data_IF_204651222608
#
_entry.id   IF_204651222608
#
_cell.length_a   1.000
_cell.length_b   1.000
_cell.length_c   1.000
_cell.angle_alpha   90.00
_cell.angle_beta   90.00
_cell.angle_gamma   90.00
#
_symmetry.space_group_name_H-M   'P 1'
#
loop_
_entity.id
_entity.type
_entity.pdbx_description
1 polymer ?
#
# COMPACT_ATOMS: atom_id res chain seq x y z
N UNK A 1 -30.18 7.95 7.53
CA UNK A 1 -30.27 6.55 8.09
C UNK A 1 -29.38 5.84 6.90
N UNK A 2 -28.02 6.35 7.13
CA UNK A 2 -27.17 5.32 5.94
C UNK A 2 -26.83 4.13 6.48
N UNK A 3 -27.76 3.04 5.89
CA UNK A 3 -27.44 1.62 5.86
C UNK A 3 -26.08 1.13 5.69
N UNK A 4 -25.63 0.61 6.62
CA UNK A 4 -24.00 -0.06 6.71
C UNK A 4 -24.27 -1.03 5.41
N UNK A 5 -23.11 -0.77 4.92
CA UNK A 5 -22.55 -1.73 3.29
C UNK A 5 -22.54 -3.05 3.99
N UNK A 6 -23.24 -4.25 4.06
CA UNK A 6 -23.15 -5.39 4.00
C UNK A 6 -21.81 -5.42 3.44
N UNK A 7 -20.68 -5.68 4.20
CA UNK A 7 -19.40 -5.76 3.85
C UNK A 7 -19.26 -7.32 3.51
N UNK A 8 -19.52 -7.88 2.12
CA UNK A 8 -19.06 -8.99 1.59
C UNK A 8 -17.24 -8.94 1.84
N UNK A 9 -16.97 -9.72 2.82
CA UNK A 9 -15.46 -9.64 2.96
C UNK A 9 -14.42 -9.61 2.02
N UNK A 10 -14.05 -8.94 1.63
CA UNK A 10 -13.12 -8.61 -0.28
C UNK A 10 -11.95 -10.09 -0.13
N UNK A 11 -12.25 -10.96 -0.69
CA UNK A 11 -11.27 -12.28 -0.89
C UNK A 11 -10.25 -11.61 -0.54
N UNK A 12 -8.98 -12.94 -0.33
CA UNK A 12 -7.33 -12.38 -0.44
C UNK A 12 -7.15 -12.69 -2.10
N UNK A 13 -6.18 -12.18 -1.93
CA UNK A 13 -5.93 -12.66 -3.52
C UNK A 13 -5.17 -13.55 -3.22
N UNK A 14 -5.08 -14.51 -4.76
CA UNK A 14 -4.66 -15.69 -4.88
C UNK A 14 -3.26 -15.73 -5.59
N UNK A 15 -2.37 -16.45 -5.43
CA UNK A 15 -1.22 -16.28 -6.05
C UNK A 15 -0.37 -17.54 -6.28
N UNK A 16 -0.40 -18.12 -7.58
CA UNK A 16 -0.34 -19.68 -7.42
C UNK A 16 -1.14 -20.27 -7.01
N UNK A 17 -3.00 -20.16 -6.98
CA UNK A 17 -3.20 -20.92 -5.97
C UNK A 17 -3.72 -20.78 -5.17
N UNK A 18 -2.80 -20.07 -4.28
CA UNK A 18 -2.58 -19.95 -2.37
C UNK A 18 -3.10 -18.60 -2.22
N UNK A 19 -4.05 -18.72 -0.92
CA UNK A 19 -4.10 -17.45 -0.50
C UNK A 19 -3.15 -16.40 -0.04
N UNK A 20 -2.84 -15.27 -0.35
CA UNK A 20 -1.45 -14.19 0.38
C UNK A 20 -2.21 -12.94 0.40
N UNK A 21 -1.57 -12.62 1.59
CA UNK A 21 -0.98 -10.70 1.82
C UNK A 21 -0.03 -10.28 0.84
N UNK A 22 -0.57 -9.44 0.09
CA UNK A 22 0.68 -9.06 -1.29
C UNK A 22 1.34 -8.22 -0.53
N UNK A 23 2.81 -8.23 -0.65
CA UNK A 23 3.68 -7.54 -0.19
C UNK A 23 4.98 -7.15 -1.59
N UNK A 24 4.85 -6.09 -1.98
CA UNK A 24 5.38 -5.34 -3.62
C UNK A 24 6.50 -4.74 -3.40
N UNK A 25 7.43 -5.28 -4.25
CA UNK A 25 8.37 -4.33 -4.35
C UNK A 25 8.44 -3.01 -6.03
N UNK A 26 8.58 -2.17 -6.14
CA UNK A 26 8.72 -1.82 -7.53
C UNK A 26 10.28 -1.27 -8.15
N UNK A 27 10.72 -1.96 -7.22
CA UNK A 27 12.36 -2.23 -7.30
C UNK A 27 12.84 -3.82 -7.86
N UNK A 28 12.81 -3.65 -8.72
CA UNK A 28 14.02 -4.83 -9.57
C UNK A 28 15.49 -5.34 -9.44
N UNK A 29 16.64 -5.44 -8.36
CA UNK A 29 17.63 -5.44 -8.59
C UNK A 29 18.09 -6.04 -9.64
N UNK A 30 18.72 -5.90 -10.54
CA UNK A 30 19.47 -7.20 -11.58
C UNK A 30 20.12 -8.01 -11.07
N UNK A 31 20.42 -8.36 -9.69
CA UNK A 31 21.43 -9.37 -9.04
C UNK A 31 20.42 -10.19 -8.29
N UNK A 32 20.10 -11.72 -8.67
CA UNK A 32 19.57 -12.55 -7.88
C UNK A 32 19.66 -12.69 -6.11
N UNK A 33 21.09 -12.01 -5.58
CA UNK A 33 21.26 -12.10 -4.11
C UNK A 33 20.24 -11.24 -3.39
N UNK A 34 20.61 -10.18 -4.16
CA UNK A 34 19.44 -8.71 -3.25
C UNK A 34 17.98 -8.88 -3.99
N UNK A 35 17.70 -9.68 -4.96
CA UNK A 35 16.41 -10.60 -4.75
C UNK A 35 15.70 -11.73 -4.17
N UNK A 36 16.92 -12.64 -3.46
CA UNK A 36 16.87 -13.47 -2.46
C UNK A 36 16.57 -12.63 -0.93
N UNK A 37 17.27 -11.76 -1.02
CA UNK A 37 17.29 -10.32 0.27
C UNK A 37 15.71 -10.21 0.61
N UNK A 38 15.25 -9.79 -0.76
CA UNK A 38 13.65 -9.00 -0.52
C UNK A 38 12.78 -10.47 -0.25
N UNK A 39 12.95 -11.65 -0.81
CA UNK A 39 11.93 -13.35 -0.55
C UNK A 39 12.22 -13.21 0.59
N UNK A 40 13.43 -13.22 1.60
CA UNK A 40 13.76 -13.89 2.83
C UNK A 40 13.67 -12.76 3.67
N UNK A 41 12.87 -11.26 2.95
CA UNK A 41 12.64 -10.03 4.48
C UNK A 41 10.89 -9.60 3.93
N UNK A 42 10.18 -11.34 3.39
CA UNK A 42 8.56 -11.24 3.19
C UNK A 42 8.04 -10.43 2.02
N UNK A 43 9.03 -9.93 1.31
CA UNK A 43 8.13 -9.98 0.10
C UNK A 43 7.96 -11.09 -0.78
N UNK A 44 6.54 -10.99 -1.49
CA UNK A 44 6.66 -11.80 -2.18
C UNK A 44 6.07 -11.48 -3.99
N UNK A 45 6.36 -10.28 -3.99
CA UNK A 45 6.09 -9.71 -5.45
C UNK A 45 6.96 -8.64 -6.02
N UNK A 46 7.18 -8.81 -7.23
CA UNK A 46 8.42 -7.71 -7.61
C UNK A 46 7.85 -7.21 -9.16
N UNK A 47 8.22 -6.13 -9.28
CA UNK A 47 8.16 -5.63 -10.91
C UNK A 47 9.23 -6.14 -11.30
N UNK A 48 8.94 -6.67 -12.86
CA UNK A 48 9.54 -7.07 -14.24
C UNK A 48 9.54 -6.51 -15.30
N UNK A 49 10.72 -6.12 -15.79
CA UNK A 49 10.06 -6.05 -17.17
C UNK A 49 9.75 -6.71 -17.75
N UNK A 50 8.83 -6.84 -19.16
CA UNK A 50 8.69 -7.90 -20.28
C UNK A 50 9.45 -8.42 -20.93
N UNK A 51 10.39 -8.80 -19.85
CA UNK A 51 11.42 -9.96 -20.18
C UNK A 51 11.53 -11.22 -19.31
N UNK A 52 12.31 -12.20 -20.16
CA UNK A 52 12.25 -13.57 -19.98
C UNK A 52 13.26 -13.54 -18.49
N UNK A 53 13.88 -13.25 -18.54
CA UNK A 53 15.34 -13.26 -17.32
C UNK A 53 14.90 -12.53 -16.24
N UNK A 54 14.36 -11.43 -16.72
CA UNK A 54 13.66 -10.59 -15.39
C UNK A 54 13.20 -11.32 -14.67
N UNK A 55 12.34 -12.19 -15.17
CA UNK A 55 10.91 -12.96 -14.66
C UNK A 55 11.47 -14.19 -14.28
N UNK A 56 12.13 -14.79 -15.03
CA UNK A 56 13.53 -16.06 -14.26
C UNK A 56 13.94 -15.66 -13.28
N UNK A 57 14.64 -14.68 -13.12
CA UNK A 57 15.46 -14.15 -12.08
C UNK A 57 14.19 -14.30 -10.64
N UNK A 58 13.61 -13.52 -10.98
CA UNK A 58 12.56 -13.53 -9.47
C UNK A 58 12.08 -14.66 -9.59
N UNK A 59 11.59 -15.66 -10.31
CA UNK A 59 11.54 -17.15 -9.88
C UNK A 59 12.66 -18.04 -9.22
N UNK A 60 13.65 -17.96 -9.83
CA UNK A 60 14.74 -18.44 -9.29
C UNK A 60 15.04 -17.74 -7.70
N UNK A 61 14.55 -16.70 -7.23
CA UNK A 61 14.71 -15.78 -5.90
C UNK A 61 13.39 -16.41 -4.79
N UNK A 62 12.30 -16.85 -5.47
CA UNK A 62 11.30 -17.39 -4.74
C UNK A 62 10.06 -16.21 -5.02
N UNK A 63 10.21 -15.60 -5.47
CA UNK A 63 9.31 -14.33 -5.70
C UNK A 63 8.68 -14.30 -7.12
N UNK A 64 7.02 -13.65 -6.71
CA UNK A 64 6.42 -14.25 -7.91
C UNK A 64 6.77 -12.50 -8.92
N UNK A 65 6.36 -12.62 -9.76
CA UNK A 65 6.33 -10.87 -10.35
C UNK A 65 5.13 -10.36 -11.12
N UNK A 66 4.50 -9.48 -11.59
CA UNK A 66 4.31 -8.44 -12.35
C UNK A 66 4.72 -7.76 -12.95
N UNK A 67 3.99 -7.60 -14.64
CA UNK A 67 4.24 -7.01 -15.59
C UNK A 67 3.13 -5.68 -15.82
N UNK A 68 3.82 -4.48 -16.13
CA UNK A 68 2.77 -3.15 -16.81
C UNK A 68 3.18 -3.74 -18.22
N UNK A 69 1.90 -3.33 -18.83
CA UNK A 69 0.86 -3.73 -20.11
C UNK A 69 1.65 -2.56 -20.95
N UNK A 70 1.75 -1.15 -19.88
CA UNK A 70 2.08 0.35 -20.66
C UNK A 70 0.56 0.17 -21.21
N UNK A 71 1.14 1.22 -22.11
CA UNK A 71 -0.41 1.95 -23.09
C UNK A 71 -1.04 0.83 -23.60
N UNK A 72 -0.82 -0.14 -23.75
CA UNK A 72 -0.97 -1.33 -24.81
C UNK A 72 -2.82 -1.90 -24.74
N UNK A 73 -3.30 -1.11 -22.81
CA UNK A 73 -4.33 -1.36 -22.45
C UNK A 73 -5.39 -0.65 -22.86
N UNK A 74 -4.82 0.58 -23.31
CA UNK A 74 -5.93 1.65 -23.30
C UNK A 74 -6.58 1.89 -25.12
N UNK A 75 -7.09 1.15 -25.14
CA UNK A 75 -8.09 1.26 -26.51
C UNK A 75 -8.88 2.34 -26.93
N UNK A 76 -8.94 3.75 -26.06
CA UNK A 76 -9.44 4.81 -26.41
C UNK A 76 -8.97 5.24 -27.90
N UNK A 77 -7.74 5.12 -28.10
CA UNK A 77 -6.99 5.79 -29.22
C UNK A 77 -6.46 4.84 -29.79
N UNK A 78 -6.01 4.70 -30.89
CA UNK A 78 -5.23 3.67 -32.15
C UNK A 78 -5.50 1.96 -31.75
N UNK A 79 -6.59 2.02 -31.34
CA UNK A 79 -7.08 0.85 -30.68
C UNK A 79 -6.38 -0.37 -31.61
N UNK A 80 -6.71 -0.79 -32.95
CA UNK A 80 -6.28 -1.98 -33.50
C UNK A 80 -4.43 -2.06 -33.29
N UNK A 81 -3.93 -1.00 -33.30
CA UNK A 81 -2.36 -1.08 -32.79
C UNK A 81 -2.19 -1.48 -31.48
N UNK A 82 -2.86 -1.34 -30.67
CA UNK A 82 -2.81 -1.11 -29.21
C UNK A 82 -3.48 -3.11 -28.69
N UNK A 83 -4.40 -3.06 -29.44
CA UNK A 83 -4.89 -4.37 -29.00
C UNK A 83 -3.99 -5.90 -29.77
N UNK A 84 -3.19 -5.43 -30.85
CA UNK A 84 -2.10 -6.36 -31.61
C UNK A 84 -1.19 -6.39 -30.98
N UNK A 85 -0.33 -5.34 -30.16
CA UNK A 85 0.43 -5.34 -29.47
C UNK A 85 0.24 -6.02 -27.63
N UNK A 86 -0.84 -5.66 -27.59
CA UNK A 86 -1.29 -6.42 -25.85
C UNK A 86 -1.43 -7.86 -26.28
N UNK A 87 -2.12 -8.61 -27.20
CA UNK A 87 -1.91 -9.62 -27.48
C UNK A 87 -0.13 -10.28 -27.44
N UNK A 88 0.64 -9.57 -28.37
CA UNK A 88 1.70 -9.89 -28.74
C UNK A 88 2.40 -10.15 -27.12
N UNK A 89 2.28 -8.87 -26.22
CA UNK A 89 2.68 -8.99 -25.02
C UNK A 89 1.96 -9.93 -24.26
N UNK A 90 0.78 -10.49 -24.15
CA UNK A 90 0.01 -11.38 -22.92
C UNK A 90 0.21 -12.85 -23.44
N UNK A 91 0.62 -13.43 -25.04
CA UNK A 91 0.48 -14.25 -25.08
C UNK A 91 2.48 -14.56 -24.97
N UNK A 92 3.33 -13.51 -24.85
CA UNK A 92 4.45 -14.22 -24.81
C UNK A 92 5.10 -14.48 -23.40
N UNK A 93 4.16 -14.00 -22.67
CA UNK A 93 4.15 -14.20 -21.03
C UNK A 93 3.35 -14.94 -20.02
N UNK A 94 2.51 -14.82 -20.17
CA UNK A 94 0.84 -15.84 -19.27
C UNK A 94 1.31 -17.20 -19.06
N UNK A 95 2.04 -17.61 -19.87
CA UNK A 95 2.46 -18.84 -19.12
C UNK A 95 3.86 -18.94 -18.45
N UNK A 96 4.65 -17.82 -17.93
CA UNK A 96 5.36 -17.61 -17.41
C UNK A 96 5.17 -18.08 -15.93
N UNK A 97 5.98 -18.94 -15.28
CA UNK A 97 5.60 -19.24 -13.82
C UNK A 97 5.92 -18.75 -12.63
N UNK A 98 6.47 -17.39 -12.87
CA UNK A 98 6.25 -16.09 -12.03
C UNK A 98 5.88 -15.01 -12.20
N UNK A 99 4.86 -15.04 -13.27
CA UNK A 99 3.97 -14.02 -13.77
C UNK A 99 2.79 -14.08 -12.60
N UNK A 100 2.28 -13.44 -12.07
CA UNK A 100 1.34 -13.29 -10.64
C UNK A 100 0.42 -12.50 -11.59
N UNK A 101 0.62 -11.40 -11.57
CA UNK A 101 -0.11 -10.29 -12.25
C UNK A 101 -0.17 -9.47 -13.17
N UNK A 102 -0.79 -8.81 -14.23
CA UNK A 102 -0.46 -7.95 -14.88
C UNK A 102 -1.27 -6.08 -14.30
N UNK A 103 -0.01 -5.48 -14.32
CA UNK A 103 -0.51 -4.33 -14.29
C UNK A 103 -0.85 -3.19 -15.55
N UNK A 104 -2.03 -2.31 -15.34
CA UNK A 104 -2.23 -1.20 -16.44
C UNK A 104 -1.25 0.03 -16.35
N UNK A 105 -1.49 0.72 -17.58
CA UNK A 105 -0.53 1.90 -17.00
C UNK A 105 -0.60 2.42 -15.55
N UNK A 106 0.54 2.78 -15.28
CA UNK A 106 0.60 3.45 -13.65
C UNK A 106 0.14 4.76 -14.02
N UNK A 107 -0.76 5.24 -12.73
CA UNK A 107 -1.50 6.62 -12.94
C UNK A 107 -2.64 6.52 -14.10
N UNK A 108 -2.87 5.93 -14.65
CA UNK A 108 -3.69 5.91 -16.03
C UNK A 108 -4.84 7.13 -16.47
N UNK A 109 -5.19 7.77 -14.93
CA UNK A 109 -6.02 9.11 -14.87
C UNK A 109 -5.16 10.08 -14.97
N UNK A 110 -4.13 10.23 -14.26
CA UNK A 110 -3.08 11.42 -14.25
C UNK A 110 -2.35 11.38 -15.69
N UNK A 111 -2.14 10.64 -16.43
CA UNK A 111 -1.46 10.79 -17.89
C UNK A 111 -2.56 11.25 -18.46
N UNK A 112 -3.73 12.01 -18.44
CA UNK A 112 -4.75 12.32 -18.98
C UNK A 112 -3.58 13.74 -18.81
N UNK A 113 -2.80 13.84 -18.19
CA UNK A 113 -2.24 15.35 -18.20
C UNK A 113 -2.90 16.44 -17.25
N UNK A 114 -3.69 15.59 -16.16
CA UNK A 114 -4.42 16.17 -15.01
C UNK A 114 -2.93 17.52 -14.21
N UNK A 115 -1.97 16.84 -14.27
CA UNK A 115 -1.16 18.46 -13.36
C UNK A 115 -0.82 19.21 -14.90
N UNK A 116 -1.15 19.45 -16.03
CA UNK A 116 -0.80 20.27 -16.57
C UNK A 116 -2.84 21.04 -16.64
N UNK A 117 -3.49 20.04 -16.54
CA UNK A 117 -4.96 20.44 -16.30
C UNK A 117 -4.75 21.43 -14.68
N UNK A 118 -4.99 20.68 -13.97
CA UNK A 118 -4.72 21.18 -12.72
C UNK A 118 -3.72 22.70 -12.67
N UNK A 119 -2.43 22.87 -13.33
CA UNK A 119 -1.82 23.95 -13.16
C UNK A 119 -2.56 25.13 -14.26
N UNK A 120 -3.20 24.42 -15.67
CA UNK A 120 -3.30 25.18 -16.48
C UNK A 120 -5.15 26.06 -15.98
N UNK A 121 -5.83 25.26 -15.33
CA UNK A 121 -7.05 25.76 -14.63
C UNK A 121 -6.75 26.55 -13.26
N UNK A 122 -5.99 26.25 -12.31
CA UNK A 122 -5.63 27.17 -11.08
C UNK A 122 -4.39 28.22 -11.23
N UNK A 123 -3.67 28.12 -12.66
CA UNK A 123 -2.76 28.89 -12.70
C UNK A 123 -3.07 30.38 -13.24
N UNK A 124 -4.39 30.82 -14.24
CA UNK A 124 -4.88 31.21 -15.24
C UNK A 124 -5.86 31.81 -14.97
N UNK A 125 -6.53 33.41 -14.83
CA UNK A 125 -7.65 34.08 -15.05
C UNK A 125 -8.29 33.29 -16.25
N UNK A 126 -9.10 32.77 -16.25
CA UNK A 126 -10.20 32.24 -17.17
C UNK A 126 -11.15 32.78 -16.79
N UNK A 127 -12.14 32.86 -17.95
CA UNK A 127 -13.52 33.07 -17.79
C UNK A 127 -14.57 32.49 -17.54
N UNK A 128 -15.54 32.44 -17.38
CA UNK A 128 -16.55 31.35 -16.57
C UNK A 128 -16.90 30.47 -18.00
N UNK A 129 -17.13 30.93 -19.18
CA UNK A 129 -17.23 30.41 -20.66
C UNK A 129 -15.88 29.56 -20.75
N UNK A 130 -14.93 29.80 -20.22
CA UNK A 130 -13.59 28.84 -20.38
C UNK A 130 -13.08 27.81 -19.82
N UNK A 131 -13.89 27.97 -18.46
CA UNK A 131 -13.56 27.21 -17.49
C UNK A 131 -14.63 26.03 -17.52
N UNK A 132 -16.40 26.30 -18.24
CA UNK A 132 -16.96 25.37 -18.44
C UNK A 132 -16.53 24.62 -19.56
N UNK A 133 -15.89 24.95 -20.84
CA UNK A 133 -15.15 24.66 -21.60
C UNK A 133 -14.05 23.44 -21.63
N UNK A 134 -13.35 23.69 -20.44
CA UNK A 134 -12.59 23.03 -19.58
C UNK A 134 -13.01 21.69 -19.29
N UNK A 135 -13.63 22.00 -18.20
CA UNK A 135 -14.63 21.40 -17.90
C UNK A 135 -15.50 20.33 -18.14
N UNK A 136 -16.36 20.30 -19.45
CA UNK A 136 -16.95 19.93 -21.05
C UNK A 136 -15.98 18.68 -21.52
N UNK A 137 -14.79 19.21 -21.85
CA UNK A 137 -13.96 18.22 -22.26
C UNK A 137 -13.32 17.13 -21.74
N UNK A 138 -13.15 17.37 -20.28
CA UNK A 138 -12.93 16.29 -19.06
C UNK A 138 -13.90 15.53 -18.75
N UNK A 139 -15.33 16.10 -19.05
CA UNK A 139 -16.18 14.87 -18.97
C UNK A 139 -16.35 14.06 -20.04
N UNK A 140 -15.98 14.44 -21.08
CA UNK A 140 -16.02 13.44 -22.34
C UNK A 140 -15.07 12.64 -22.02
N UNK A 141 -13.74 13.04 -22.02
CA UNK A 141 -12.46 12.72 -22.07
C UNK A 141 -12.13 11.08 -20.95
N UNK A 142 -12.93 11.81 -19.75
CA UNK A 142 -12.42 10.45 -18.92
C UNK A 142 -13.42 8.98 -18.96
N UNK A 143 -14.43 9.73 -19.13
CA UNK A 143 -15.77 8.25 -19.97
C UNK A 143 -14.74 7.21 -21.00
N UNK A 144 -14.77 8.49 -21.85
CA UNK A 144 -14.20 7.88 -23.31
C UNK A 144 -12.31 6.85 -23.21
N UNK A 145 -12.25 7.49 -22.11
CA UNK A 145 -10.13 7.00 -21.72
C UNK A 145 -10.98 5.58 -21.21
N UNK A 146 -11.81 5.70 -19.75
CA UNK A 146 -12.44 4.57 -19.34
C UNK A 146 -13.07 3.30 -20.15
N UNK A 147 -13.61 3.59 -21.51
CA UNK A 147 -14.45 2.70 -21.88
C UNK A 147 -12.87 2.34 -23.09
N UNK A 148 -11.81 2.78 -23.42
CA UNK A 148 -10.81 2.09 -23.84
C UNK A 148 -10.37 1.21 -23.11
N UNK A 149 -9.96 1.70 -21.82
CA UNK A 149 -9.24 0.53 -20.86
C UNK A 149 -10.14 -1.11 -20.32
N UNK A 150 -11.48 -0.36 -20.44
CA UNK A 150 -12.15 -1.64 -20.27
C UNK A 150 -12.05 -2.35 -21.57
N UNK A 151 -12.59 -2.03 -22.94
CA UNK A 151 -11.70 -2.85 -23.67
C UNK A 151 -10.87 -3.53 -23.96
N UNK A 152 -9.82 -2.60 -23.64
CA UNK A 152 -8.12 -3.59 -23.18
C UNK A 152 -7.99 -4.69 -22.19
N UNK A 153 -8.90 -4.51 -20.74
CA UNK A 153 -8.97 -5.33 -20.08
C UNK A 153 -9.53 -6.80 -21.00
N UNK A 154 -10.74 -6.01 -20.93
CA UNK A 154 -11.64 -7.42 -21.62
C UNK A 154 -10.97 -7.99 -22.68
N UNK A 155 -9.95 -7.25 -23.35
CA UNK A 155 -9.15 -8.50 -24.74
C UNK A 155 -8.16 -9.10 -24.15
N UNK A 156 -7.70 -8.06 -23.43
CA UNK A 156 -6.89 -9.49 -22.57
C UNK A 156 -7.21 -10.18 -21.55
N UNK A 157 -8.53 -10.64 -20.92
CA UNK A 157 -8.87 -11.43 -20.04
C UNK A 157 -9.70 -12.49 -20.97
N UNK A 158 -9.63 -12.37 -22.39
CA UNK A 158 -9.68 -13.29 -23.14
C UNK A 158 -8.75 -14.50 -23.78
N UNK A 159 -7.20 -13.90 -23.15
CA UNK A 159 -6.62 -14.78 -23.98
C UNK A 159 -5.80 -15.02 -22.55
N UNK A 160 -5.90 -14.76 -21.33
CA UNK A 160 -5.32 -14.27 -19.99
C UNK A 160 -6.13 -14.46 -19.09
N UNK A 161 -7.41 -15.04 -18.63
CA UNK A 161 -8.04 -15.06 -17.50
C UNK A 161 -7.68 -15.79 -16.33
N UNK A 162 -6.21 -15.91 -16.09
CA UNK A 162 -6.15 -16.78 -14.89
C UNK A 162 -5.30 -15.61 -13.97
N UNK A 163 -4.62 -14.98 -14.31
CA UNK A 163 -3.90 -13.57 -14.14
C UNK A 163 -4.96 -12.88 -13.87
N UNK A 164 -4.94 -11.73 -12.28
CA UNK A 164 -5.74 -10.48 -12.39
C UNK A 164 -5.04 -9.57 -12.70
N UNK A 165 -5.69 -8.12 -13.43
CA UNK A 165 -5.23 -7.02 -13.65
C UNK A 165 -5.35 -6.29 -12.43
N UNK A 166 -3.95 -5.64 -12.34
CA UNK A 166 -4.01 -4.37 -10.95
C UNK A 166 -4.10 -2.68 -11.92
N UNK A 167 -4.82 -1.61 -11.10
CA UNK A 167 -4.83 -0.55 -11.45
C UNK A 167 -4.37 0.10 -10.60
N UNK A 168 -3.43 0.79 -10.27
CA UNK A 168 -2.67 2.27 -9.19
C UNK A 168 -3.16 3.43 -10.03
N UNK A 169 -3.31 4.24 -8.98
CA UNK A 169 -4.20 5.40 -9.22
C UNK A 169 -3.03 6.77 -8.11
N UNK A 170 -3.11 7.92 -8.98
CA UNK A 170 -2.98 8.96 -8.21
C UNK A 170 -3.75 9.12 -7.09
N UNK A 171 -3.12 9.82 -5.67
CA UNK A 171 -3.97 10.26 -4.66
C UNK A 171 -5.13 11.68 -4.56
N UNK A 172 -5.51 11.62 -6.20
CA UNK A 172 -6.26 13.00 -6.14
C UNK A 172 -7.30 12.90 -7.43
N UNK A 173 -7.66 11.79 -7.28
CA UNK A 173 -9.16 11.41 -8.37
C UNK A 173 -10.60 10.97 -7.34
N UNK A 174 -11.28 11.55 -8.45
CA UNK A 174 -12.96 11.28 -7.75
C UNK A 174 -13.88 10.52 -7.06
N UNK A 175 -14.57 10.54 -6.54
CA UNK A 175 -15.00 8.62 -6.23
C UNK A 175 -15.58 8.29 -7.97
N UNK A 176 -16.64 9.08 -8.49
CA UNK A 176 -16.99 8.70 -10.12
C UNK A 176 -16.04 8.13 -11.36
N UNK A 177 -14.80 8.93 -11.16
CA UNK A 177 -13.79 8.84 -12.05
C UNK A 177 -12.93 7.44 -11.37
N UNK A 178 -13.01 7.25 -10.31
CA UNK A 178 -12.61 5.82 -9.66
C UNK A 178 -13.54 4.99 -10.42
N UNK A 179 -13.93 4.85 -9.89
CA UNK A 179 -15.15 3.65 -10.41
C UNK A 179 -15.86 3.24 -12.04
N UNK A 180 -14.85 4.41 -12.60
CA UNK A 180 -15.42 4.38 -13.95
C UNK A 180 -13.98 3.42 -14.85
N UNK A 181 -13.11 3.54 -14.04
CA UNK A 181 -11.64 2.87 -14.52
C UNK A 181 -11.67 1.68 -13.65
N UNK A 182 -11.82 1.65 -12.45
CA UNK A 182 -12.14 0.26 -11.81
C UNK A 182 -12.56 -0.73 -12.64
N UNK A 183 -13.27 -0.71 -13.41
CA UNK A 183 -14.09 -1.61 -14.59
C UNK A 183 -12.84 -2.61 -15.25
N UNK A 184 -11.67 -1.40 -15.13
CA UNK A 184 -10.93 -2.05 -16.07
C UNK A 184 -9.85 -3.01 -14.94
N UNK A 185 -9.97 -3.51 -14.36
CA UNK A 185 -9.09 -4.17 -12.94
C UNK A 185 -9.97 -5.39 -12.14
N UNK A 186 -9.38 -6.08 -11.44
CA UNK A 186 -9.60 -6.98 -10.64
C UNK A 186 -9.03 -6.24 -9.40
N UNK A 187 -8.00 -5.84 -9.34
CA UNK A 187 -7.82 -5.32 -8.09
C UNK A 187 -7.46 -3.70 -9.03
N UNK A 188 -7.54 -2.77 -7.43
CA UNK A 188 -7.50 -1.13 -7.63
C UNK A 188 -5.89 -0.34 -6.30
N UNK A 189 -5.56 0.19 -6.76
CA UNK A 189 -4.68 0.61 -5.48
C UNK A 189 -4.33 2.36 -5.65
N UNK A 190 -3.69 2.96 -4.77
CA UNK A 190 -3.48 4.71 -4.83
C UNK A 190 -2.03 4.26 -4.20
N UNK A 191 -1.31 5.26 -4.68
CA UNK A 191 0.08 5.38 -4.40
C UNK A 191 0.35 6.92 -3.47
N UNK A 192 0.08 6.95 -2.21
CA UNK A 192 0.02 7.77 -1.44
C UNK A 192 1.89 7.76 -0.83
N UNK A 193 2.49 8.93 -0.33
CA UNK A 193 3.77 9.28 0.16
C UNK A 193 3.75 10.61 0.99
N UNK A 194 3.39 10.43 2.62
CA UNK A 194 3.30 11.29 3.65
C UNK A 194 4.43 11.08 3.69
N UNK A 195 5.20 12.06 3.47
CA UNK A 195 6.34 12.42 4.18
C UNK A 195 6.88 13.19 5.60
N UNK A 196 7.72 13.54 6.04
CA UNK A 196 8.11 13.68 7.83
C UNK A 196 7.34 15.37 7.90
N UNK A 197 7.79 16.01 6.57
CA UNK A 197 7.36 17.20 6.67
C UNK A 197 5.95 17.81 6.10
N UNK A 198 5.23 16.56 5.95
CA UNK A 198 4.13 17.39 5.10
C UNK A 198 4.19 17.24 3.72
N UNK A 199 3.49 17.43 2.82
CA UNK A 199 3.29 18.80 1.59
C UNK A 199 4.20 17.70 0.91
N UNK A 200 3.27 18.37 -0.75
CA UNK A 200 4.09 18.57 -1.82
C UNK A 200 3.01 18.14 -3.32
N UNK A 201 1.10 19.16 -2.88
CA UNK A 201 0.24 18.61 -3.40
C UNK A 201 -0.04 17.11 -3.96
N UNK A 202 0.96 16.18 -3.40
CA UNK A 202 0.67 14.91 -3.68
C UNK A 202 -0.63 14.30 -2.83
N UNK A 203 -1.58 14.73 -1.85
CA UNK A 203 -2.21 14.65 -0.99
C UNK A 203 -3.46 15.75 -1.26
N UNK A 204 -4.92 15.12 -1.95
CA UNK A 204 -6.00 16.24 -1.75
C UNK A 204 -6.64 16.34 -0.51
N UNK A 205 -6.79 15.50 0.47
CA UNK A 205 -7.38 15.03 1.77
C UNK A 205 -6.70 16.30 2.87
N UNK A 206 -7.76 16.98 3.49
CA UNK A 206 -7.79 17.67 4.62
C UNK A 206 -6.66 17.29 5.17
N UNK A 207 -6.60 15.69 5.34
CA UNK A 207 -5.80 15.22 6.46
C UNK A 207 -4.23 14.83 5.51
N UNK A 208 -3.17 15.35 6.09
CA UNK A 208 -2.01 15.92 6.08
C UNK A 208 -0.80 15.01 6.25
N UNK A 209 -1.73 13.80 7.53
CA UNK A 209 -0.77 13.51 8.46
C UNK A 209 -0.88 12.10 7.38
N UNK A 210 0.02 10.79 7.98
CA UNK A 210 0.71 9.35 7.30
C UNK A 210 -0.68 8.74 7.56
N UNK A 211 -1.66 9.14 7.95
CA UNK A 211 -2.72 8.55 8.58
C UNK A 211 -4.01 8.79 7.35
N UNK A 212 -3.45 9.54 6.03
CA UNK A 212 -4.02 9.65 4.77
C UNK A 212 -4.30 8.43 3.88
N UNK A 213 -3.01 7.72 4.36
CA UNK A 213 -2.77 6.35 3.70
C UNK A 213 -4.24 5.33 3.95
N UNK A 214 -4.14 5.31 5.14
CA UNK A 214 -6.16 4.83 5.37
C UNK A 214 -6.81 5.47 4.72
N UNK A 215 -6.97 7.07 5.27
CA UNK A 215 -7.94 7.34 4.19
C UNK A 215 -8.45 7.28 2.68
N UNK A 216 -6.88 7.24 2.01
CA UNK A 216 -7.13 6.88 0.48
C UNK A 216 -7.30 5.29 0.59
N UNK A 217 -7.23 4.17 1.39
CA UNK A 217 -7.69 3.03 1.60
C UNK A 217 -9.06 2.97 1.19
N UNK A 218 -9.33 3.84 2.14
CA UNK A 218 -10.88 3.77 1.75
C UNK A 218 -11.67 4.43 1.01
N UNK A 219 -11.23 5.52 0.81
CA UNK A 219 -11.93 5.65 -0.88
C UNK A 219 -11.71 4.87 -2.44
N UNK A 220 -10.68 4.02 -2.12
CA UNK A 220 -10.14 2.65 -3.07
C UNK A 220 -11.13 1.85 -2.76
N UNK A 221 -11.66 1.35 -1.65
CA UNK A 221 -12.87 0.59 -1.35
C UNK A 221 -14.01 1.00 -1.33
N UNK A 222 -14.15 2.13 -1.27
CA UNK A 222 -15.63 3.39 -1.76
C UNK A 222 -15.83 2.88 -3.16
N UNK A 223 -14.68 2.99 -3.98
CA UNK A 223 -14.30 2.78 -5.70
C UNK A 223 -14.94 1.31 -6.00
N UNK A 224 -14.32 0.38 -5.33
CA UNK A 224 -14.59 -0.83 -5.96
C UNK A 224 -14.74 -1.84 -4.53
N UNK A 225 -16.09 -1.72 -4.06
CA UNK A 225 -16.09 -2.74 -2.74
C UNK A 225 -15.91 -3.95 -2.46
N UNK A 226 -16.15 -4.17 -4.12
CA UNK A 226 -16.43 -6.24 -4.40
C UNK A 226 -14.48 -6.03 -4.37
N UNK A 227 -13.39 -5.25 -4.84
CA UNK A 227 -12.28 -5.73 -5.08
C UNK A 227 -11.20 -5.45 -4.36
N UNK A 228 -9.87 -6.53 -3.76
CA UNK A 228 -8.90 -6.04 -3.09
C UNK A 228 -7.78 -4.67 -3.15
N UNK A 229 -7.62 -4.06 -2.66
CA UNK A 229 -7.14 -2.82 -2.78
C UNK A 229 -5.49 -2.84 -2.33
N UNK A 230 -4.55 -2.33 -3.01
CA UNK A 230 -3.38 -2.64 -2.75
C UNK A 230 -2.81 -1.84 -2.70
N UNK A 231 -2.10 -1.10 -1.56
CA UNK A 231 -1.48 0.71 -1.09
C UNK A 231 -0.08 0.72 -2.17
N UNK A 232 0.39 1.40 -2.36
CA UNK A 232 1.74 1.96 -2.75
C UNK A 232 2.25 2.51 -1.72
N UNK A 233 3.40 2.53 -0.99
CA UNK A 233 3.67 3.11 0.15
C UNK A 233 5.47 3.85 0.28
N UNK A 234 5.51 4.78 0.61
CA UNK A 234 6.62 5.37 0.20
C UNK A 234 8.06 4.40 0.98
N UNK A 235 8.79 4.53 -0.37
CA UNK A 235 10.30 3.95 -0.53
C UNK A 235 11.32 4.22 -1.01
N UNK A 236 11.12 6.11 -0.70
CA UNK A 236 11.87 6.82 -1.39
C UNK A 236 12.47 8.10 -0.51
N UNK A 237 12.80 9.35 -0.41
CA UNK A 237 12.91 10.42 -0.13
C UNK A 237 12.17 11.78 -1.22
N UNK A 238 11.44 12.61 -0.69
CA UNK A 238 11.36 13.19 -2.00
C UNK A 238 12.10 14.71 -2.80
N UNK A 239 13.37 14.52 -2.11
CA UNK A 239 14.58 15.33 -2.54
C UNK A 239 14.92 14.41 -3.54
N UNK A 240 14.60 13.38 -4.28
CA UNK A 240 14.81 12.56 -5.34
C UNK A 240 14.33 13.07 -6.49
N UNK A 241 12.73 13.46 -5.84
CA UNK A 241 12.24 14.65 -6.73
C UNK A 241 12.17 15.54 -7.58
N UNK A 242 12.51 16.44 -6.17
CA UNK A 242 12.61 17.31 -6.35
C UNK A 242 13.92 18.51 -6.79
N UNK A 243 15.23 17.48 -6.18
CA UNK A 243 16.66 17.92 -6.12
C UNK A 243 17.20 18.23 -7.57
N UNK A 244 17.91 18.45 -8.26
CA UNK A 244 18.84 18.35 -9.17
C UNK A 244 19.93 17.60 -9.02
N UNK A 245 20.34 17.72 -8.15
CA UNK A 245 21.67 17.20 -7.02
C UNK A 245 21.17 16.06 -5.71
N UNK A 246 21.06 14.64 -6.32
CA UNK A 246 20.84 14.18 -5.32
C UNK A 246 22.07 13.36 -4.64
N UNK A 247 22.88 13.76 -4.37
CA UNK A 247 23.92 13.19 -3.88
C UNK A 247 23.98 12.95 -2.59
N UNK A 248 24.04 11.88 -1.66
CA UNK A 248 24.03 11.88 -0.40
C UNK A 248 23.78 12.73 0.23
N UNK A 249 25.21 14.09 0.58
CA UNK A 249 25.29 14.93 0.96
C UNK A 249 24.22 15.89 1.10
N UNK A 250 23.41 16.06 -0.15
CA UNK A 250 22.42 16.91 0.02
C UNK A 250 21.14 17.01 -0.03
N UNK A 251 20.97 15.47 0.50
CA UNK A 251 19.76 15.03 0.67
C UNK A 251 19.24 15.38 2.28
N UNK A 252 18.02 15.44 2.09
CA UNK A 252 17.36 16.02 3.47
C UNK A 252 17.19 14.44 4.11
N UNK A 253 18.12 13.78 5.41
CA UNK A 253 17.64 12.37 5.77
C UNK A 253 16.26 12.38 6.95
N UNK A 254 15.36 13.43 6.95
CA UNK A 254 14.34 13.81 7.19
C UNK A 254 13.19 13.09 6.27
N UNK A 255 13.45 13.33 5.27
CA UNK A 255 12.57 13.10 4.21
C UNK A 255 12.56 11.48 3.56
N UNK A 256 13.34 10.78 4.30
CA UNK A 256 13.09 9.51 4.08
C UNK A 256 12.46 8.94 5.18
N UNK A 257 11.34 7.54 5.07
CA UNK A 257 10.37 7.26 5.73
C UNK A 257 11.23 6.70 6.53
N UNK A 258 10.81 6.58 7.85
CA UNK A 258 11.85 5.69 9.17
C UNK A 258 11.44 4.17 9.69
N UNK A 259 11.64 3.02 10.49
CA UNK A 259 11.31 2.05 10.26
C UNK A 259 9.90 2.93 11.10
N UNK A 260 9.95 3.56 11.76
CA UNK A 260 8.38 3.94 12.69
C UNK A 260 7.39 4.27 12.14
N UNK A 261 7.75 5.52 10.59
CA UNK A 261 6.98 5.88 9.55
C UNK A 261 6.61 4.92 8.50
N UNK A 262 7.26 3.94 8.07
CA UNK A 262 7.00 2.54 7.33
C UNK A 262 5.78 1.57 7.80
N UNK A 263 5.88 1.74 9.22
CA UNK A 263 5.43 0.33 9.97
C UNK A 263 4.03 1.72 10.15
N UNK A 264 4.30 2.27 10.75
CA UNK A 264 2.89 3.37 10.54
C UNK A 264 1.56 3.04 9.24
N UNK A 265 2.62 3.28 7.80
CA UNK A 265 1.65 3.35 6.99
C UNK A 265 1.34 2.06 6.71
N UNK A 266 2.29 0.78 6.70
CA UNK A 266 1.47 -0.37 5.97
C UNK A 266 0.56 -0.84 7.20
N UNK A 267 0.73 -0.36 8.83
CA UNK A 267 -0.77 -1.17 9.10
C UNK A 267 -2.10 -0.03 9.56
N UNK A 268 -1.87 0.93 9.13
CA UNK A 268 -2.62 2.10 8.64
C UNK A 268 -3.54 1.41 7.64
N UNK A 269 -2.51 1.01 6.44
CA UNK A 269 -3.43 0.59 4.93
C UNK A 269 -4.31 -0.81 5.49
N UNK A 270 -3.33 -1.48 6.64
CA UNK A 270 -4.00 -3.19 6.47
C UNK A 270 -5.21 -2.64 7.51
N UNK A 271 -5.29 -1.95 8.54
CA UNK A 271 -6.59 -1.79 9.57
C UNK A 271 -8.02 -1.08 8.33
N UNK A 272 -7.62 -0.35 7.55
CA UNK A 272 -8.40 -0.03 6.75
C UNK A 272 -8.79 -0.86 5.74
N UNK A 273 -8.19 -2.11 5.39
CA UNK A 273 -8.86 -3.16 4.89
C UNK A 273 -8.24 -3.13 3.58
N UNK A 274 -6.50 -2.77 3.07
CA UNK A 274 -5.39 -3.44 2.54
C UNK A 274 -5.88 -4.73 2.59
N UNK A 275 -5.70 -5.68 1.14
CA UNK A 275 -4.98 -6.50 0.91
C UNK A 275 -3.49 -6.76 0.06
N UNK A 276 -3.21 -5.54 0.32
CA UNK A 276 -1.73 -5.77 -0.11
C UNK A 276 -1.13 -3.82 0.20
N UNK A 277 0.29 -4.71 0.55
CA UNK A 277 1.29 -3.07 0.33
C UNK A 277 2.32 -3.41 -0.75
N UNK A 278 3.07 -2.10 -1.53
CA UNK A 278 3.92 -2.01 -2.09
C UNK A 278 5.01 -0.91 -2.03
N UNK A 279 6.12 -1.20 -1.79
CA UNK A 279 6.98 -0.01 -2.01
C UNK A 279 7.38 0.72 -3.39
N UNK A 280 7.64 1.91 -3.30
CA UNK A 280 7.91 2.53 -4.38
C UNK A 280 9.31 3.48 -4.33
N UNK A 281 10.26 3.86 -5.48
CA UNK A 281 11.74 4.43 -5.20
C UNK A 281 12.57 4.22 -4.52
N UNK A 282 12.63 3.05 -3.77
CA UNK A 282 14.19 1.83 -3.63
C UNK A 282 14.64 2.13 -4.40
N UNK A 283 15.02 2.02 -5.93
CA UNK A 283 15.77 1.48 -6.77
C UNK A 283 16.76 2.68 -6.39
N UNK A 284 16.40 4.45 -6.09
CA UNK A 284 16.97 5.33 -5.72
C UNK A 284 18.03 5.72 -4.92
N UNK A 285 18.77 4.53 -3.89
CA UNK A 285 19.06 4.24 -3.02
C UNK A 285 19.97 2.44 -3.35
N UNK A 286 20.88 2.58 -2.51
CA UNK A 286 21.65 1.12 -1.99
C UNK A 286 20.51 0.28 -1.84
N UNK A 287 20.32 -0.61 -2.04
CA UNK A 287 20.11 -1.76 -1.69
C UNK A 287 20.48 -2.14 -0.12
N UNK A 288 21.77 -1.64 -0.06
CA UNK A 288 22.44 -2.17 1.21
C UNK A 288 22.20 -0.66 2.57
N UNK A 289 21.50 0.38 2.08
CA UNK A 289 21.24 1.46 2.91
C UNK A 289 20.66 1.19 4.31
N UNK A 290 20.83 1.75 5.25
CA UNK A 290 20.26 1.69 6.51
C UNK A 290 18.82 2.01 6.21
N UNK A 291 17.88 2.75 5.36
CA UNK A 291 16.83 3.03 4.94
C UNK A 291 16.02 2.33 4.10
N UNK A 292 16.59 1.29 3.19
CA UNK A 292 15.98 -0.18 2.95
C UNK A 292 15.92 -1.18 4.03
N UNK A 293 17.12 -1.19 4.62
CA UNK A 293 16.83 -2.26 5.68
C UNK A 293 15.43 -1.98 6.96
N UNK A 294 15.39 -0.77 6.84
CA UNK A 294 14.10 -0.02 7.99
C UNK A 294 12.64 -0.61 7.05
N UNK A 295 12.57 -0.43 5.34
CA UNK A 295 11.78 -1.56 5.03
C UNK A 295 11.66 -2.94 5.05
N UNK A 296 12.84 -3.51 4.94
CA UNK A 296 12.68 -5.16 5.20
C UNK A 296 12.46 -5.15 6.30
N UNK A 297 12.51 -4.72 7.56
CA UNK A 297 11.56 -5.13 8.83
C UNK A 297 10.75 -5.36 9.21
N UNK A 298 9.66 -4.29 8.64
CA UNK A 298 8.21 -3.95 7.83
C UNK A 298 7.91 -4.71 7.48
N UNK A 299 8.63 -5.63 6.19
CA UNK A 299 7.91 -6.37 5.48
C UNK A 299 8.00 -7.68 6.54
N UNK A 300 10.01 -8.19 6.87
CA UNK A 300 9.45 -9.11 7.76
C UNK A 300 8.88 -9.13 8.78
N UNK A 301 8.06 -8.49 9.72
CA UNK A 301 6.81 -8.34 9.85
C UNK A 301 5.71 -8.71 9.74
N UNK A 302 5.09 -7.98 8.73
CA UNK A 302 4.33 -8.15 8.23
C UNK A 302 3.93 -9.65 7.58
N UNK A 303 5.16 -10.53 6.85
CA UNK A 303 5.21 -11.73 6.55
C UNK A 303 4.89 -12.46 7.82
N UNK A 304 5.47 -12.45 8.67
CA UNK A 304 5.67 -13.41 10.16
C UNK A 304 3.65 -13.61 10.57
N UNK A 305 2.82 -12.12 10.26
CA UNK A 305 1.65 -11.68 10.38
C UNK A 305 0.40 -12.37 9.47
N UNK A 306 1.11 -13.10 8.11
CA UNK A 306 0.39 -12.94 7.13
C UNK A 306 -0.79 -14.10 7.68
N UNK A 307 -0.70 -15.44 8.44
CA UNK A 307 -1.66 -15.92 8.79
C UNK A 307 -2.80 -15.36 9.38
N UNK A 308 -2.55 -14.58 10.17
CA UNK A 308 -4.01 -13.78 10.63
C UNK A 308 -4.27 -12.80 10.11
N UNK A 309 -3.54 -12.39 8.72
CA UNK A 309 -4.10 -11.17 7.61
C UNK A 309 -4.92 -11.91 7.07
N UNK A 310 -5.16 -13.20 6.37
CA UNK A 310 -5.90 -14.32 5.82
C UNK A 310 -7.27 -14.91 6.86
N UNK A 311 -6.89 -14.73 7.76
CA UNK A 311 -8.52 -14.98 8.91
C UNK A 311 -8.90 -13.72 8.86
N UNK A 312 -10.26 -14.65 8.67
CA UNK A 312 -11.57 -13.25 9.15
C UNK A 312 -11.22 -12.02 10.39
N UNK A 313 -11.66 -11.36 10.09
CA UNK A 313 -11.46 -10.26 10.95
C UNK A 313 -12.81 -10.66 12.70
N UNK A 314 -12.36 -10.43 13.40
CA UNK A 314 -13.13 -10.21 15.05
C UNK A 314 -13.55 -8.89 15.25
N UNK A 315 -13.52 -8.27 14.51
CA UNK A 315 -13.46 -6.81 14.91
C UNK A 315 -14.70 -6.28 16.14
N UNK A 316 -16.06 -7.18 15.87
CA UNK A 316 -17.57 -7.04 16.60
C UNK A 316 -16.97 -7.62 17.78
N UNK A 317 -15.65 -8.50 18.25
CA UNK A 317 -15.59 -8.55 19.42
C UNK A 317 -14.59 -7.91 20.34
N UNK A 318 -14.42 -6.09 19.71
CA UNK A 318 -13.42 -5.90 20.60
C UNK A 318 -14.40 -4.57 20.61
N UNK A 319 -14.00 -3.57 21.39
CA UNK A 319 -14.35 -2.12 21.56
C UNK A 319 -13.30 -1.67 22.18
N UNK A 320 -12.84 -0.53 21.30
CA UNK A 320 -11.48 0.00 21.28
C UNK A 320 -11.72 2.19 21.68
N UNK A 321 -11.99 2.29 23.02
CA UNK A 321 -11.92 3.40 23.61
C UNK A 321 -10.79 4.53 23.76
N UNK A 322 -10.69 5.25 23.19
CA UNK A 322 -9.58 6.31 23.64
C UNK A 322 -10.07 6.89 25.15
N UNK A 323 -9.15 7.19 26.16
CA UNK A 323 -9.45 7.63 27.23
C UNK A 323 -9.34 9.18 27.31
N UNK A 324 -10.32 9.73 27.76
CA UNK A 324 -10.17 11.05 27.78
C UNK A 324 -10.06 11.74 28.91
N UNK A 325 -8.56 11.87 29.15
CA UNK A 325 -8.11 13.08 30.19
C UNK A 325 -7.62 14.12 30.21
N UNK A 326 -7.23 14.24 28.48
CA UNK A 326 -6.45 15.53 28.26
C UNK A 326 -7.03 16.29 27.22
N UNK A 327 -7.82 15.56 26.36
CA UNK A 327 -8.48 15.96 24.96
C UNK A 327 -9.49 16.27 24.95
N UNK A 328 -10.13 17.48 24.28
CA UNK A 328 -11.54 17.83 23.91
C UNK A 328 -12.28 17.01 22.81
N UNK A 329 -11.10 16.35 21.60
CA UNK A 329 -11.58 15.38 20.55
C UNK A 329 -11.20 14.04 21.14
N UNK A 330 -11.85 12.77 21.00
CA UNK A 330 -10.87 11.96 20.47
C UNK A 330 -10.74 11.43 19.45
N UNK A 331 -9.44 11.09 19.72
CA UNK A 331 -8.31 10.64 18.62
C UNK A 331 -9.15 9.28 17.86
N UNK A 332 -8.79 9.48 16.41
CA UNK A 332 -9.27 8.43 15.32
C UNK A 332 -8.65 7.36 16.24
N UNK A 333 -9.20 6.06 15.73
CA UNK A 333 -8.73 4.62 16.11
C UNK A 333 -8.85 3.80 14.79
N UNK A 334 -8.17 2.83 14.65
CA UNK A 334 -7.98 1.70 13.65
C UNK A 334 -7.65 0.87 14.28
N UNK A 335 -7.92 -0.53 14.27
CA UNK A 335 -8.03 -1.60 14.70
C UNK A 335 -8.43 -3.12 14.49
N UNK A 336 -8.33 -3.94 14.33
CA UNK A 336 -8.42 -5.38 14.03
C UNK A 336 -7.74 -6.40 15.30
N UNK A 337 -8.89 -7.27 15.57
CA UNK A 337 -8.48 -8.49 15.89
C UNK A 337 -8.84 -9.82 15.18
N UNK A 338 -8.09 -10.74 15.07
CA UNK A 338 -7.82 -11.94 14.11
C UNK A 338 -7.44 -13.18 15.13
N UNK A 339 -7.66 -14.09 14.62
CA UNK A 339 -7.48 -15.32 15.22
C UNK A 339 -6.70 -16.35 14.51
N UNK A 340 -5.47 -16.98 14.50
CA UNK A 340 -5.17 -18.03 13.88
C UNK A 340 -4.69 -19.25 14.83
N UNK A 341 -5.51 -20.65 14.68
CA UNK A 341 -4.94 -21.30 15.47
C UNK A 341 -5.68 -20.92 16.94
N UNK A 342 -4.42 -21.08 18.10
CA UNK A 342 -4.90 -20.53 19.14
C UNK A 342 -3.89 -19.96 19.36
N UNK A 343 -3.50 -18.74 18.57
CA UNK A 343 -2.93 -17.27 18.62
C UNK A 343 -3.84 -16.35 18.35
N UNK A 344 -3.71 -15.05 18.99
CA UNK A 344 -4.40 -14.08 18.73
C UNK A 344 -3.51 -13.12 18.32
N UNK A 345 -4.13 -11.83 17.31
CA UNK A 345 -3.47 -10.73 17.06
C UNK A 345 -4.46 -9.61 17.43
N UNK A 346 -3.96 -8.79 17.71
CA UNK A 346 -4.95 -7.63 18.02
C UNK A 346 -4.00 -6.31 17.59
N UNK A 347 -4.18 -5.52 16.65
CA UNK A 347 -3.64 -4.73 16.31
C UNK A 347 -4.28 -3.04 16.46
N UNK A 348 -3.84 -1.67 17.27
CA UNK A 348 -4.30 -0.80 17.53
C UNK A 348 -3.39 0.35 16.89
N UNK A 349 -3.76 1.40 16.31
CA UNK A 349 -3.13 2.26 15.55
C UNK A 349 -4.26 3.72 15.95
N UNK A 350 -3.29 4.47 16.59
CA UNK A 350 -4.23 6.27 17.05
C UNK A 350 -3.65 6.61 15.25
N UNK A 351 -4.57 7.36 15.00
CA UNK A 351 -4.68 8.13 13.42
C UNK A 351 -4.18 9.30 13.78
N UNK A 352 -4.61 10.25 14.81
CA UNK A 352 -4.15 11.72 15.10
C UNK A 352 -3.72 11.88 16.70
N UNK A 353 -4.57 11.63 17.28
CA UNK A 353 -3.96 12.18 18.33
C UNK A 353 -3.27 11.12 19.38
N UNK A 354 -2.02 11.21 20.35
CA UNK A 354 -1.93 10.33 21.22
C UNK A 354 -2.20 10.47 22.51
N UNK A 355 -3.75 9.31 22.42
CA UNK A 355 -4.59 9.45 23.71
C UNK A 355 -4.24 7.82 24.30
N UNK A 356 -4.13 7.26 25.32
CA UNK A 356 -4.42 6.10 25.71
C UNK A 356 -5.75 5.09 25.14
N UNK A 357 -6.02 4.17 25.33
CA UNK A 357 -6.67 3.99 24.90
C UNK A 357 -7.29 2.63 25.79
N UNK A 358 -8.15 2.15 26.13
CA UNK A 358 -9.10 1.32 26.79
C UNK A 358 -9.18 0.07 25.48
N UNK A 359 -8.57 -0.94 25.02
CA UNK A 359 -9.21 -2.23 24.17
C UNK A 359 -10.51 -3.15 25.81
N UNK A 360 -11.96 -3.52 24.55
CA UNK A 360 -12.45 -4.53 26.02
C UNK A 360 -13.08 -5.34 24.96
N UNK A 361 -14.13 -6.39 25.74
CA UNK A 361 -14.14 -7.46 24.88
C UNK A 361 -13.72 -8.65 24.94
N UNK A 362 -12.31 -8.79 25.69
CA UNK A 362 -11.39 -9.72 25.48
C UNK A 362 -11.56 -10.77 26.48
N UNK A 363 -12.73 -11.12 27.00
CA UNK A 363 -13.21 -11.61 28.40
C UNK A 363 -12.48 -13.43 27.98
N UNK A 364 -12.61 -13.49 26.82
CA UNK A 364 -12.43 -14.52 26.54
C UNK A 364 -10.59 -15.49 26.32
N UNK A 365 -9.93 -13.94 26.45
CA UNK A 365 -8.46 -14.14 27.14
C UNK A 365 -8.25 -13.87 28.49
N UNK A 366 -9.20 -13.79 29.04
CA UNK A 366 -9.08 -13.57 30.54
C UNK A 366 -7.74 -14.19 31.09
N UNK A 367 -6.72 -13.59 31.21
CA UNK A 367 -5.63 -13.83 32.06
C UNK A 367 -4.03 -14.62 30.87
N UNK A 368 -4.83 -14.29 29.43
CA UNK A 368 -3.69 -14.81 28.89
C UNK A 368 -2.86 -13.04 28.86
N UNK A 369 -1.39 -13.50 28.37
CA UNK A 369 -0.44 -12.19 27.81
C UNK A 369 -0.44 -12.11 26.30
N UNK A 370 -0.88 -10.53 26.01
CA UNK A 370 -0.51 -9.93 24.76
C UNK A 370 0.64 -9.55 24.86
N UNK A 371 1.87 -10.00 23.99
CA UNK A 371 3.29 -9.58 23.94
C UNK A 371 3.04 -8.21 23.17
N UNK A 372 3.42 -7.11 23.20
CA UNK A 372 3.68 -5.97 22.00
C UNK A 372 5.52 -6.88 20.97
N UNK A 373 5.11 -6.58 19.52
CA UNK A 373 6.09 -7.45 18.74
C UNK A 373 6.88 -5.91 18.57
N UNK A 374 8.50 -6.16 18.39
CA UNK A 374 9.20 -5.27 18.32
C UNK A 374 9.84 -4.54 19.67
N UNK A 375 8.98 -5.18 21.11
CA UNK A 375 9.43 -4.81 22.29
C UNK A 375 9.32 -5.61 23.45
N UNK A 376 10.05 -4.91 24.91
CA UNK A 376 9.73 -5.66 25.98
C UNK A 376 8.29 -5.73 26.85
N UNK A 377 7.53 -4.32 25.63
CA UNK A 377 5.88 -4.04 27.17
C UNK A 377 4.94 -6.08 26.61
N UNK A 378 4.33 -5.77 27.63
CA UNK A 378 3.22 -6.83 27.38
C UNK A 378 2.57 -6.32 27.97
N UNK A 379 0.87 -6.92 28.23
CA UNK A 379 -0.65 -6.55 28.44
C UNK A 379 -1.15 -8.05 29.15
N UNK A 380 -1.00 -8.42 29.95
CA UNK A 380 -2.13 -9.01 30.94
C UNK A 380 -3.44 -9.02 30.59
N UNK A 381 -4.34 -9.44 29.90
CA UNK A 381 -5.97 -9.01 30.00
C UNK A 381 -6.23 -9.48 31.32
N UNK A 382 -7.06 -8.90 31.90
CA UNK A 382 -7.90 -8.39 33.11
C UNK A 382 -9.27 -7.61 33.22
N UNK A 383 -10.44 -8.45 33.61
CA UNK A 383 -11.39 -8.26 33.61
C UNK A 383 -12.04 -7.86 31.87
N UNK A 384 -11.56 -8.82 30.74
CA UNK A 384 -12.02 -8.38 29.65
C UNK A 384 -11.23 -7.25 29.36
N UNK A 385 -10.10 -6.76 29.75
CA UNK A 385 -9.88 -5.58 29.55
C UNK A 385 -7.77 -5.85 29.08
N UNK A 386 -7.83 -4.38 28.18
CA UNK A 386 -6.13 -3.89 28.31
C UNK A 386 -6.50 -2.20 28.24
N UNK A 387 -5.14 -1.97 28.47
CA UNK A 387 -4.70 -0.54 28.31
C UNK A 387 -3.53 0.04 28.34
N UNK A 388 -3.75 0.20 26.37
CA UNK A 388 -2.18 0.52 25.61
C UNK A 388 -2.09 1.87 25.91
N UNK A 389 -1.05 2.31 26.20
CA UNK A 389 -0.66 3.97 26.05
C UNK A 389 -0.26 4.46 25.43
N UNK A 390 -0.27 6.18 25.01
CA UNK A 390 0.05 6.93 24.01
C UNK A 390 1.25 6.39 23.62
N UNK A 391 1.15 6.57 21.85
CA UNK A 391 1.94 6.11 20.78
C UNK A 391 1.84 6.78 19.90
N UNK A 392 3.06 6.81 18.80
CA UNK A 392 2.96 7.14 17.55
C UNK A 392 2.82 5.73 15.97
N UNK A 393 3.11 4.80 16.79
CA UNK A 393 3.29 3.22 16.52
C UNK A 393 1.79 2.82 16.71
N UNK A 394 1.57 1.53 15.52
CA UNK A 394 0.30 0.61 15.66
C UNK A 394 1.27 -0.18 16.93
N UNK A 395 0.00 -0.47 17.48
CA UNK A 395 0.52 -1.35 18.93
C UNK A 395 0.08 -2.66 18.44
N UNK A 396 1.22 -3.82 17.84
CA UNK A 396 0.75 -4.34 17.40
C UNK A 396 1.15 -5.75 18.38
N UNK A 397 -0.22 -6.28 18.63
CA UNK A 397 0.33 -7.46 20.04
C UNK A 397 -0.63 -8.68 19.67
N UNK A 398 0.38 -9.75 20.15
CA UNK A 398 0.02 -11.50 19.68
C UNK A 398 0.44 -11.95 21.37
N UNK A 399 -0.83 -13.05 21.33
CA UNK A 399 -0.47 -14.22 22.43
C UNK A 399 0.82 -15.17 22.47
N UNK A 400 1.27 -15.08 21.05
CA UNK A 400 2.65 -15.79 21.14
C UNK A 400 3.73 -15.00 21.00
N UNK A 401 5.12 -14.69 21.39
CA UNK A 401 6.33 -14.25 21.22
C UNK A 401 6.96 -14.97 19.78
N UNK A 402 6.30 -15.89 19.44
CA UNK A 402 7.22 -16.54 17.93
C UNK A 402 7.15 -16.00 16.82
N UNK A 403 5.49 -15.04 16.59
CA UNK A 403 5.58 -13.92 16.00
C UNK A 403 6.76 -12.63 15.84
N UNK A 404 7.14 -12.42 16.59
CA UNK A 404 8.15 -11.48 17.56
C UNK A 404 9.47 -11.73 16.39
N UNK A 405 9.84 -11.36 15.15
CA UNK A 405 10.67 -11.68 14.46
C UNK A 405 11.49 -10.76 13.82
N UNK A 406 11.59 -9.45 14.09
CA UNK A 406 12.34 -8.58 14.07
C UNK A 406 13.32 -8.14 15.19
N UNK A 407 14.52 -8.05 15.02
CA UNK A 407 15.40 -7.70 16.07
C UNK A 407 15.49 -6.56 15.96
N UNK A 408 15.53 -5.29 17.08
CA UNK A 408 16.06 -3.86 16.78
C UNK A 408 17.39 -4.20 17.06
N UNK A 409 18.13 -5.10 16.99
CA UNK A 409 19.88 -5.16 16.39
C UNK A 409 20.03 -5.73 15.11
N UNK A 410 19.06 -6.14 14.51
CA UNK A 410 19.23 -6.59 12.82
C UNK A 410 19.13 -5.46 12.24
N UNK A 411 17.25 -4.95 12.20
CA UNK A 411 17.00 -3.17 11.48
C UNK A 411 17.39 -2.33 12.71
N UNK A 412 18.21 -1.53 11.78
CA UNK A 412 18.65 -0.62 13.30
C UNK A 412 17.34 0.64 13.09
N UNK A 413 16.79 0.14 13.80
CA UNK A 413 16.51 1.70 15.16
C UNK A 413 17.15 2.09 15.67
N UNK A 414 18.47 2.52 15.44
CA UNK A 414 19.18 3.29 15.07
C UNK A 414 19.09 4.74 14.42
N UNK A 415 18.18 4.70 13.39
CA UNK A 415 17.75 5.14 12.08
C UNK A 415 16.73 6.26 12.45
N UNK A 416 16.28 6.00 13.61
CA UNK A 416 15.63 6.95 14.76
C UNK A 416 16.24 8.15 15.65
N UNK A 417 17.77 7.47 15.71
CA UNK A 417 18.93 8.50 16.52
C UNK A 417 20.01 9.24 15.59
N UNK A 418 19.46 10.78 15.72
CA UNK A 418 19.98 11.52 13.70
C UNK A 418 20.88 11.81 13.88
N UNK A 419 22.13 10.99 13.90
CA UNK A 419 23.61 10.84 13.97
C UNK A 419 24.75 9.89 12.48
N UNK A 420 23.41 8.94 11.85
CA UNK A 420 23.58 7.89 10.82
C UNK A 420 23.16 8.32 9.58
N UNK A 421 23.87 8.68 8.35
CA UNK A 421 23.09 9.14 7.16
C UNK A 421 21.84 7.98 6.54
N UNK A 422 21.09 7.85 5.97
CA UNK A 422 20.48 7.22 5.49
C UNK A 422 20.98 6.02 4.41
N UNK A 423 21.55 6.69 3.81
CA UNK A 423 22.17 6.13 2.54
C UNK A 423 23.86 5.47 2.88
N UNK A 424 24.19 5.32 4.40
CA UNK A 424 25.77 4.56 4.62
C UNK A 424 25.09 3.42 4.35
N UNK A 425 25.81 2.42 3.52
CA UNK A 425 25.32 0.60 3.46
C UNK A 425 26.35 -0.02 4.91
N UNK A 426 25.39 -0.85 5.39
CA UNK A 426 26.01 -1.67 6.60
C UNK A 426 26.25 -2.86 6.13
#
# INVERSE_FOLDING_TARGET
KCSEPKTNEIKPVFMNGEPRFIIGSYHNPKDLNELKILAENGFNLVRCAPDSNDLDMAKEAGLNAWINTGNRIDFSKDKNKHKEKLIELVEKFKDHPALAVWEVPDEALWSLGYPKFEFMFYGKNWSVEQQDSILKVLDEAIPEKAKGFVKGYEQLKKIDSIHPVWMNFAPRNTLDQLRLFAKAADIIGCDIYPGKKGVDGHNDLYNYRMSSVGGYTDIMQSAAPNKPVWMVLQGFSWDFLRLKDTRPENLDPEEFPTYKHSRFMAWDAILHGAKGILYWGSYMVSPRSLFWNSILGVTKEIAALEPFLLEKELKNKITVEPIQFTSSVKTRVASTLRKHNDDYLLVVLQEDLSQALNVSGLDFLEGKTLYELTTDRSYVVKDGKIRVWFGKEPHVLCTSKKYDVVHESEFPLTWDNEDNFPLNEK
#
